data_IF_048295550304
#
_entry.id   IF_048295550304
#
_cell.length_a   1.000
_cell.length_b   1.000
_cell.length_c   1.000
_cell.angle_alpha   90.00
_cell.angle_beta   90.00
_cell.angle_gamma   90.00
#
_symmetry.space_group_name_H-M   'P 1'
#
loop_
_entity.id
_entity.type
_entity.pdbx_description
1 polymer ?
#
# COMPACT_ATOMS: atom_id res chain seq x y z
N UNK A 1 13.36 15.09 -36.22
CA UNK A 1 12.28 13.74 -36.03
C UNK A 1 13.08 12.34 -35.44
N UNK A 2 14.72 12.61 -36.33
CA UNK A 2 15.85 11.35 -35.87
C UNK A 2 15.72 11.68 -33.87
N UNK A 3 16.10 12.49 -33.35
CA UNK A 3 16.17 12.58 -31.84
C UNK A 3 14.60 12.12 -30.77
N UNK A 4 13.47 11.90 -31.07
CA UNK A 4 12.45 11.64 -31.07
C UNK A 4 12.58 10.16 -31.13
N UNK A 5 12.72 9.46 -31.98
CA UNK A 5 13.07 7.99 -32.11
C UNK A 5 14.12 7.36 -31.31
N UNK A 6 14.77 8.18 -30.98
CA UNK A 6 16.17 7.65 -30.35
C UNK A 6 15.72 7.64 -28.84
N UNK A 7 14.88 8.97 -28.49
CA UNK A 7 14.32 9.16 -27.04
C UNK A 7 13.70 7.27 -26.51
N UNK A 8 12.64 7.32 -27.39
CA UNK A 8 11.63 6.01 -27.26
C UNK A 8 12.10 5.02 -27.28
N UNK A 9 13.44 4.89 -28.26
CA UNK A 9 14.15 3.20 -27.98
C UNK A 9 14.98 3.25 -26.52
N UNK A 10 15.62 4.58 -25.88
CA UNK A 10 15.81 4.46 -24.64
C UNK A 10 15.45 4.46 -23.71
N UNK A 11 13.98 4.66 -23.82
CA UNK A 11 13.11 4.67 -22.61
C UNK A 11 12.47 3.22 -22.69
N UNK A 12 12.45 2.48 -24.00
CA UNK A 12 11.94 1.58 -24.00
C UNK A 12 12.88 0.38 -23.58
N UNK A 13 14.34 0.54 -23.61
CA UNK A 13 15.18 -0.28 -23.13
C UNK A 13 15.88 -0.38 -22.05
N UNK A 14 15.72 0.79 -21.18
CA UNK A 14 15.66 0.95 -19.79
C UNK A 14 14.88 0.83 -18.65
N UNK A 15 12.99 0.47 -19.13
CA UNK A 15 12.56 0.43 -18.38
C UNK A 15 12.65 -1.66 -18.34
N UNK A 16 12.15 -1.67 -16.88
CA UNK A 16 12.02 -3.31 -16.38
C UNK A 16 10.83 -3.74 -17.86
N UNK A 17 11.64 -5.31 -17.82
CA UNK A 17 10.75 -5.92 -19.38
C UNK A 17 9.13 -6.08 -18.77
N UNK A 18 8.65 -6.42 -17.60
CA UNK A 18 7.28 -6.53 -17.22
C UNK A 18 6.65 -5.17 -17.27
N UNK A 19 7.18 -4.03 -16.84
CA UNK A 19 5.98 -2.67 -16.86
C UNK A 19 6.23 -2.96 -17.99
N UNK A 20 7.26 -2.52 -19.67
CA UNK A 20 7.93 -2.43 -20.63
C UNK A 20 6.16 -3.45 -21.56
N UNK A 21 5.95 -4.48 -21.16
CA UNK A 21 5.08 -5.69 -21.64
C UNK A 21 3.43 -5.07 -21.22
N UNK A 22 3.47 -4.53 -20.18
CA UNK A 22 2.12 -4.04 -19.45
C UNK A 22 1.76 -2.79 -20.23
N UNK A 23 2.56 -2.07 -20.88
CA UNK A 23 2.30 -0.55 -21.94
C UNK A 23 1.76 -0.86 -23.28
N UNK A 24 1.10 -0.62 -23.86
CA UNK A 24 0.91 -0.30 -25.19
C UNK A 24 1.62 -0.33 -26.17
N UNK A 25 1.73 -0.96 -27.16
CA UNK A 25 2.59 -0.48 -28.31
C UNK A 25 2.64 1.08 -28.84
N UNK A 26 3.51 1.79 -28.91
CA UNK A 26 3.18 3.10 -29.09
C UNK A 26 4.75 3.19 -30.28
N UNK A 27 4.47 4.10 -31.31
CA UNK A 27 5.36 4.52 -32.35
C UNK A 27 6.04 6.07 -32.18
N UNK A 28 5.26 7.29 -31.25
CA UNK A 28 5.64 8.39 -31.27
C UNK A 28 6.07 8.06 -29.47
N UNK A 29 7.49 8.81 -29.26
CA UNK A 29 7.46 8.73 -27.62
C UNK A 29 6.87 9.68 -26.81
N UNK A 30 5.81 10.55 -27.61
CA UNK A 30 4.99 11.57 -26.72
C UNK A 30 3.75 10.76 -26.48
N UNK A 31 3.27 9.58 -27.06
CA UNK A 31 2.13 9.16 -26.75
C UNK A 31 2.23 7.77 -26.06
N UNK A 32 4.04 7.03 -25.82
CA UNK A 32 4.50 5.91 -25.09
C UNK A 32 4.52 6.76 -23.81
N UNK A 33 4.69 7.87 -23.52
CA UNK A 33 4.90 8.58 -22.19
C UNK A 33 3.65 8.92 -21.69
N UNK A 34 2.52 9.35 -22.13
CA UNK A 34 0.83 9.17 -22.16
C UNK A 34 1.04 7.70 -21.16
N UNK A 35 0.94 6.74 -22.57
CA UNK A 35 0.70 5.51 -21.90
C UNK A 35 0.95 4.52 -20.88
N UNK A 36 2.69 5.59 -20.60
CA UNK A 36 3.10 5.10 -19.10
C UNK A 36 2.66 5.70 -18.18
N UNK A 37 2.16 7.42 -18.35
CA UNK A 37 1.25 7.29 -16.93
C UNK A 37 0.37 7.09 -16.99
N UNK A 38 -0.96 7.29 -17.60
CA UNK A 38 -1.79 6.32 -17.27
C UNK A 38 -1.88 4.79 -16.94
N UNK A 39 -0.92 4.11 -17.53
CA UNK A 39 -0.66 2.53 -16.70
C UNK A 39 0.12 3.21 -14.84
N UNK A 40 0.34 3.70 -14.18
CA UNK A 40 0.96 4.19 -13.52
C UNK A 40 -0.23 4.75 -12.44
N UNK A 41 -1.03 5.57 -13.38
CA UNK A 41 -2.62 5.71 -12.40
C UNK A 41 -3.48 4.70 -12.05
N UNK A 42 -3.29 3.57 -13.24
CA UNK A 42 -3.85 2.71 -13.00
C UNK A 42 -3.57 2.12 -12.10
N UNK A 43 -2.21 1.49 -12.13
CA UNK A 43 -1.65 0.76 -10.74
C UNK A 43 -1.53 1.64 -9.42
N UNK A 44 -1.72 2.75 -9.20
CA UNK A 44 -1.81 3.78 -7.87
C UNK A 44 -3.29 3.16 -7.64
N UNK A 45 -4.75 3.68 -8.17
CA UNK A 45 -5.78 3.17 -7.76
C UNK A 45 -6.20 1.98 -7.34
N UNK A 46 -5.46 0.92 -8.13
CA UNK A 46 -5.09 -0.78 -7.55
C UNK A 46 -4.71 -0.77 -6.16
N UNK A 47 -3.53 -0.18 -5.73
CA UNK A 47 -2.91 -0.17 -4.90
C UNK A 47 -3.41 0.33 -3.68
N UNK A 48 -4.09 1.47 -3.91
CA UNK A 48 -4.96 2.30 -3.32
C UNK A 48 -6.05 1.32 -2.40
N UNK A 49 -7.11 0.29 -3.85
CA UNK A 49 -7.96 -0.66 -2.65
C UNK A 49 -7.40 -1.78 -2.22
N UNK A 50 -5.87 -1.95 -2.32
CA UNK A 50 -5.36 -3.11 -1.78
C UNK A 50 -5.68 -3.25 -0.46
N UNK A 51 -4.31 -2.16 -0.20
CA UNK A 51 -4.26 -2.28 1.63
C UNK A 51 -5.04 -2.20 2.13
N UNK A 52 -6.06 -1.23 2.54
CA UNK A 52 -6.78 -1.04 3.10
C UNK A 52 -7.68 -2.64 3.54
N UNK A 53 -8.10 -3.26 2.16
CA UNK A 53 -8.60 -4.64 2.47
C UNK A 53 -7.78 -5.54 3.52
N UNK A 54 -6.04 -5.14 3.01
CA UNK A 54 -4.91 -5.64 3.58
C UNK A 54 -5.09 -5.86 5.45
N UNK A 55 -5.52 -4.50 5.43
CA UNK A 55 -5.19 -4.14 6.93
C UNK A 55 -6.52 -4.69 7.82
N UNK A 56 -7.80 -4.76 6.87
CA UNK A 56 -9.03 -5.35 7.12
C UNK A 56 -9.33 -6.91 7.61
N UNK A 57 -8.55 -7.18 6.43
CA UNK A 57 -8.78 -9.30 6.57
C UNK A 57 -7.40 -10.02 7.41
N UNK A 58 -6.06 -9.20 7.51
CA UNK A 58 -4.67 -9.56 8.22
C UNK A 58 -5.26 -9.46 9.62
N UNK A 59 -5.55 -11.00 10.00
CA UNK A 59 -5.95 -11.67 11.27
C UNK A 59 -4.79 -11.85 11.71
N UNK A 60 -4.46 -12.00 13.34
CA UNK A 60 -3.28 -12.42 13.81
C UNK A 60 -3.20 -13.80 13.64
N UNK A 61 -1.73 -14.15 13.54
CA UNK A 61 -2.07 -15.99 13.24
C UNK A 61 -2.17 -17.20 14.17
N UNK A 62 -1.47 -16.64 15.78
CA UNK A 62 -1.36 -17.23 16.32
C UNK A 62 0.33 -17.81 16.93
N UNK A 63 0.99 -17.73 16.15
CA UNK A 63 2.39 -18.47 16.06
C UNK A 63 3.40 -17.33 16.15
N UNK A 64 2.97 -16.06 15.44
CA UNK A 64 4.11 -14.92 15.08
C UNK A 64 4.14 -14.02 16.27
N UNK A 65 5.18 -12.92 16.59
CA UNK A 65 5.39 -12.35 17.48
C UNK A 65 3.67 -11.18 17.47
N UNK A 66 3.11 -10.56 18.59
CA UNK A 66 2.26 -9.90 18.20
C UNK A 66 2.69 -8.55 17.81
N UNK A 67 3.91 -8.42 18.25
CA UNK A 67 4.75 -7.25 17.55
C UNK A 67 5.13 -7.23 16.19
N UNK A 68 5.53 -8.37 15.54
CA UNK A 68 5.74 -8.61 13.90
C UNK A 68 4.21 -8.44 13.46
N UNK A 69 3.38 -9.16 14.14
CA UNK A 69 1.68 -8.93 13.54
C UNK A 69 1.70 -7.07 13.63
N UNK A 70 1.69 -6.48 14.36
CA UNK A 70 1.70 -5.05 14.54
C UNK A 70 2.48 -4.19 13.22
N UNK A 71 3.54 -4.71 13.52
CA UNK A 71 4.64 -3.77 12.49
C UNK A 71 3.87 -4.05 10.70
N UNK A 72 3.52 -5.17 10.88
CA UNK A 72 2.73 -5.55 9.58
C UNK A 72 1.26 -4.60 8.88
N UNK A 73 0.83 -4.45 10.00
CA UNK A 73 -0.16 -3.66 9.54
C UNK A 73 0.25 -2.09 9.70
N UNK A 74 0.94 -1.42 10.24
CA UNK A 74 1.80 -0.91 9.96
C UNK A 74 2.11 -0.34 9.12
N UNK A 75 2.94 -1.39 8.49
CA UNK A 75 3.73 -1.46 7.12
C UNK A 75 2.70 -1.41 5.99
N UNK A 76 1.43 -1.52 6.17
CA UNK A 76 0.43 -1.48 5.29
C UNK A 76 -0.39 -0.27 5.44
N UNK A 77 -0.52 0.37 6.51
CA UNK A 77 -0.78 1.61 6.75
C UNK A 77 0.42 2.59 5.97
N UNK A 78 1.17 2.59 6.30
CA UNK A 78 2.19 3.57 5.42
C UNK A 78 2.73 3.64 3.98
N UNK A 79 2.34 2.19 3.66
CA UNK A 79 1.99 2.17 2.27
C UNK A 79 0.73 3.21 1.74
N UNK A 80 -0.21 2.88 2.22
CA UNK A 80 -1.45 3.69 2.29
C UNK A 80 -0.75 5.41 2.18
N UNK A 81 -0.43 5.94 3.24
CA UNK A 81 0.60 7.10 3.54
C UNK A 81 1.01 8.12 2.56
N UNK A 82 1.90 6.64 1.87
CA UNK A 82 2.97 6.81 0.79
C UNK A 82 2.00 7.39 -0.64
N UNK A 83 0.53 6.98 -0.49
CA UNK A 83 0.07 7.11 -1.68
C UNK A 83 -1.19 8.79 -1.38
N UNK A 84 -1.08 8.93 -0.66
CA UNK A 84 -1.58 10.22 -0.71
C UNK A 84 -2.95 9.37 0.02
N UNK A 85 -3.03 8.61 0.40
CA UNK A 85 -4.29 8.02 1.49
C UNK A 85 -3.79 7.88 3.27
N UNK A 86 -4.63 9.21 3.48
CA UNK A 86 -4.44 9.50 4.93
C UNK A 86 -5.73 8.75 5.79
N UNK A 87 -5.22 8.01 6.60
CA UNK A 87 -6.35 7.31 7.49
C UNK A 87 -5.62 7.80 8.86
N UNK A 88 -6.73 7.88 9.88
CA UNK A 88 -6.22 8.43 11.08
C UNK A 88 -5.59 7.27 11.71
N UNK A 89 -4.73 7.61 12.87
CA UNK A 89 -3.99 6.77 13.70
C UNK A 89 -4.91 5.98 14.65
N UNK A 90 -5.94 6.57 14.75
CA UNK A 90 -7.12 5.29 15.85
C UNK A 90 -7.72 4.24 14.96
N UNK A 91 -7.43 4.62 13.41
CA UNK A 91 -7.96 3.59 12.70
C UNK A 91 -7.63 2.16 12.44
N UNK A 92 -6.10 2.62 12.70
CA UNK A 92 -4.86 1.33 12.77
C UNK A 92 -5.14 0.67 14.32
N UNK A 93 -5.32 1.46 14.92
CA UNK A 93 -5.15 0.94 16.65
C UNK A 93 -6.46 0.38 16.62
N UNK A 94 -7.58 0.23 16.29
CA UNK A 94 -8.66 -0.12 16.04
C UNK A 94 -8.52 -1.35 15.28
N UNK A 95 -7.88 -1.19 13.85
CA UNK A 95 -7.67 -2.65 13.09
C UNK A 95 -6.79 -3.48 14.02
N UNK A 96 -5.51 -3.29 14.57
CA UNK A 96 -4.74 -3.59 15.33
C UNK A 96 -5.57 -4.72 16.30
N UNK A 97 -6.27 -4.19 17.04
CA UNK A 97 -7.34 -4.55 18.21
C UNK A 97 -8.34 -5.98 17.46
N UNK A 98 -9.22 -5.64 16.75
CA UNK A 98 -9.91 -6.54 15.72
C UNK A 98 -9.24 -7.49 15.44
N UNK A 99 -7.81 -7.46 14.74
CA UNK A 99 -6.67 -8.83 14.09
C UNK A 99 -6.75 -9.82 15.46
N UNK A 100 -6.76 -9.49 16.65
CA UNK A 100 -6.72 -10.21 17.27
C UNK A 100 -7.48 -11.06 18.38
N UNK A 101 -7.12 -12.45 18.50
CA UNK A 101 -7.80 -13.39 18.98
C UNK A 101 -8.38 -13.35 20.32
N UNK A 102 -10.14 -13.89 20.36
CA UNK A 102 -10.27 -13.38 22.05
C UNK A 102 -9.70 -13.73 23.21
N UNK A 103 -8.47 -14.88 22.94
CA UNK A 103 -7.28 -14.87 23.98
C UNK A 103 -6.62 -13.28 24.62
N UNK A 104 -6.55 -12.17 23.77
CA UNK A 104 -6.33 -10.79 23.97
C UNK A 104 -7.70 -10.14 24.30
N UNK A 105 -8.93 -10.20 24.72
CA UNK A 105 -10.07 -9.50 24.65
C UNK A 105 -9.70 -8.82 25.91
N UNK A 106 -9.10 -9.43 26.67
CA UNK A 106 -8.92 -8.31 28.00
C UNK A 106 -7.66 -7.01 27.48
N UNK A 107 -7.19 -7.29 26.09
CA UNK A 107 -6.30 -5.79 25.64
C UNK A 107 -7.53 -4.78 25.43
N UNK A 108 -8.85 -5.43 24.57
CA UNK A 108 -9.60 -4.92 24.20
C UNK A 108 -10.49 -3.98 24.72
N UNK A 109 -10.75 -4.54 26.27
CA UNK A 109 -11.57 -3.99 27.31
C UNK A 109 -11.07 -3.14 27.88
N UNK A 110 -9.41 -3.14 27.57
CA UNK A 110 -8.37 -1.69 28.95
C UNK A 110 -8.49 -0.58 27.90
N UNK A 111 -8.22 -1.25 26.42
CA UNK A 111 -8.12 0.07 25.43
C UNK A 111 -9.83 1.23 25.68
N UNK A 112 -11.26 0.38 25.58
CA UNK A 112 -12.07 0.84 25.76
C UNK A 112 -12.34 1.82 27.18
N UNK A 113 -11.80 0.66 28.02
CA UNK A 113 -12.05 1.51 29.58
C UNK A 113 -11.46 2.91 29.72
N UNK A 114 -10.11 2.79 28.48
CA UNK A 114 -9.20 4.01 28.91
C UNK A 114 -9.66 5.51 28.58
N UNK A 115 -9.50 6.66 29.49
CA UNK A 115 -9.60 7.81 28.90
C UNK A 115 -8.88 8.40 27.75
N UNK A 116 -7.21 7.58 27.79
CA UNK A 116 -6.49 8.59 27.06
C UNK A 116 -6.53 7.41 25.69
N UNK A 117 -6.09 8.65 24.52
CA UNK A 117 -5.72 7.85 22.80
C UNK A 117 -4.87 7.66 23.19
N UNK A 118 -4.64 6.02 22.90
CA UNK A 118 -3.03 5.16 22.32
C UNK A 118 -2.79 5.78 20.68
N UNK A 119 -1.45 5.75 20.97
CA UNK A 119 -0.99 6.39 19.51
C UNK A 119 0.23 5.12 19.58
N UNK A 120 0.23 5.18 18.28
CA UNK A 120 1.45 3.61 17.27
C UNK A 120 2.78 3.75 18.38
N UNK A 121 3.14 4.65 18.85
CA UNK A 121 4.65 4.64 19.63
C UNK A 121 4.21 4.70 21.14
N UNK A 122 3.95 3.85 21.27
CA UNK A 122 3.36 3.33 23.02
C UNK A 122 3.74 2.19 23.28
#
# INVERSE_FOLDING_TARGET
EHSKRVCLMVMKYTMEKSIRQSIPKNDKAKDFLRSVGEKFKTFDKAQKGRYPSLIEKTKYDGVSGIREHMMKLVQYYNKLKSLKVELGEIYLIWQVLESLPSQFDVLKTSYNTQKEEWTIDC
#
